data_IF_838832355285
#
_entry.id   IF_838832355285
#
_cell.length_a   1.000
_cell.length_b   1.000
_cell.length_c   1.000
_cell.angle_alpha   90.00
_cell.angle_beta   90.00
_cell.angle_gamma   90.00
#
_symmetry.space_group_name_H-M   'P 1'
#
loop_
_entity.id
_entity.type
_entity.pdbx_description
1 polymer ?
#
# COMPACT_ATOMS: atom_id res chain seq x y z
N UNK A 1 6.21 1.39 -27.79
CA UNK A 1 6.02 2.86 -26.52
C UNK A 1 6.84 3.48 -25.90
N UNK A 2 6.75 4.63 -25.86
CA UNK A 2 7.39 5.21 -25.03
C UNK A 2 7.65 5.09 -23.47
N UNK A 3 8.60 4.74 -22.62
CA UNK A 3 8.85 4.41 -21.70
C UNK A 3 8.50 5.60 -20.61
N UNK A 4 7.70 6.36 -19.50
CA UNK A 4 7.28 6.97 -18.63
C UNK A 4 7.29 6.93 -17.03
N UNK A 5 8.01 7.80 -16.73
CA UNK A 5 8.69 7.92 -15.18
C UNK A 5 8.25 9.14 -14.23
N UNK A 6 6.99 8.97 -13.54
CA UNK A 6 5.90 9.88 -12.89
C UNK A 6 7.31 9.73 -11.60
N UNK A 7 6.54 11.43 -11.22
CA UNK A 7 7.49 11.73 -9.48
C UNK A 7 6.32 12.11 -8.62
N UNK A 8 5.64 11.35 -7.51
CA UNK A 8 4.62 11.85 -6.54
C UNK A 8 4.46 10.92 -5.79
N UNK A 9 3.30 10.99 -5.08
CA UNK A 9 2.48 10.02 -4.50
C UNK A 9 2.21 8.82 -5.28
N UNK A 10 1.88 7.92 -5.24
CA UNK A 10 1.69 6.45 -6.35
C UNK A 10 0.40 6.23 -6.37
N UNK A 11 -0.59 6.97 -5.47
CA UNK A 11 -1.69 6.77 -5.14
C UNK A 11 -2.42 7.96 -6.28
N UNK A 12 -1.89 8.82 -6.05
CA UNK A 12 -2.06 10.07 -6.81
C UNK A 12 -1.70 10.08 -7.95
N UNK A 13 -0.85 9.40 -8.60
CA UNK A 13 -0.24 9.22 -9.69
C UNK A 13 -1.25 7.79 -10.92
N UNK A 14 -1.47 7.10 -10.03
CA UNK A 14 -2.27 6.06 -10.02
C UNK A 14 -3.88 6.65 -10.74
N UNK A 15 -3.91 7.57 -10.08
CA UNK A 15 -5.71 8.43 -9.83
C UNK A 15 -5.56 9.26 -11.36
N UNK A 16 -4.65 10.39 -11.72
CA UNK A 16 -4.39 11.27 -12.40
C UNK A 16 -3.63 10.76 -14.12
N UNK A 17 -3.11 9.75 -13.57
CA UNK A 17 -2.04 9.68 -15.56
C UNK A 17 -2.27 8.43 -15.46
N UNK A 18 -3.29 7.28 -15.18
CA UNK A 18 -3.11 5.87 -15.38
C UNK A 18 -4.91 5.96 -15.79
N UNK A 19 -4.84 5.12 -17.13
CA UNK A 19 -6.12 5.04 -17.35
C UNK A 19 -7.02 3.48 -16.66
N UNK A 20 -7.90 3.44 -17.13
CA UNK A 20 -8.30 2.40 -16.66
C UNK A 20 -7.78 0.89 -17.53
N UNK A 21 -7.83 -0.39 -17.27
CA UNK A 21 -7.72 -1.36 -18.12
C UNK A 21 -6.19 -0.97 -19.07
N UNK A 22 -5.62 -0.32 -18.96
CA UNK A 22 -4.58 0.06 -19.80
C UNK A 22 -3.02 -0.90 -19.33
N UNK A 23 -3.23 -1.55 -18.21
CA UNK A 23 -1.69 -1.88 -17.64
C UNK A 23 -1.48 -3.77 -17.66
N UNK A 24 -0.70 -4.08 -18.31
CA UNK A 24 -0.80 -5.96 -18.26
C UNK A 24 -0.15 -6.27 -17.45
N UNK A 25 0.60 -5.67 -17.05
CA UNK A 25 1.54 -6.23 -15.53
C UNK A 25 1.86 -5.26 -14.64
N UNK A 26 1.85 -5.50 -13.22
CA UNK A 26 2.10 -4.49 -12.05
C UNK A 26 2.66 -5.39 -11.22
N UNK A 27 3.68 -4.97 -10.84
CA UNK A 27 4.76 -5.63 -9.79
C UNK A 27 4.81 -4.42 -8.36
N UNK A 28 4.64 -4.36 -7.63
CA UNK A 28 4.97 -3.76 -6.31
C UNK A 28 6.09 -4.82 -5.16
N UNK A 29 7.15 -3.75 -4.64
CA UNK A 29 7.27 -4.15 -3.66
C UNK A 29 7.58 -2.84 -2.18
N UNK A 30 6.16 -3.12 -1.64
CA UNK A 30 6.18 -1.69 -0.47
C UNK A 30 7.03 -2.01 0.57
N UNK A 31 7.41 -0.93 1.40
CA UNK A 31 7.89 -0.94 2.56
C UNK A 31 7.21 -2.34 3.82
N UNK A 32 7.98 -3.55 4.29
CA UNK A 32 7.52 -3.78 4.90
C UNK A 32 6.93 -3.31 6.38
N UNK A 33 5.53 -3.44 6.81
CA UNK A 33 5.64 -3.15 8.64
C UNK A 33 5.85 -4.88 9.25
N UNK A 34 7.62 -4.08 9.69
CA UNK A 34 7.97 -5.57 10.04
C UNK A 34 8.69 -5.39 11.42
N UNK A 35 7.88 -3.96 11.80
CA UNK A 35 8.17 -3.31 13.39
C UNK A 35 9.98 -4.27 13.86
N UNK A 36 10.64 -3.84 12.91
CA UNK A 36 12.16 -3.87 12.90
C UNK A 36 12.58 -2.94 13.13
N UNK A 37 13.37 -2.39 14.45
CA UNK A 37 14.20 -0.72 14.29
C UNK A 37 15.97 -1.82 13.91
N UNK A 38 15.92 -1.43 12.68
CA UNK A 38 17.58 -2.21 11.96
C UNK A 38 18.11 -0.91 12.69
N UNK A 39 18.77 -0.66 13.93
CA UNK A 39 19.34 -0.23 14.52
C UNK A 39 20.69 -0.85 14.80
N UNK A 40 21.02 -1.91 14.96
CA UNK A 40 22.21 -2.46 14.89
C UNK A 40 23.16 -2.12 13.53
N UNK A 41 23.03 -1.60 12.56
CA UNK A 41 23.94 -1.55 11.15
C UNK A 41 24.15 -0.44 10.78
N UNK A 42 23.98 0.66 12.17
CA UNK A 42 24.51 2.37 12.13
C UNK A 42 25.99 2.49 12.66
N UNK A 43 26.74 1.72 12.73
CA UNK A 43 28.36 1.83 14.11
C UNK A 43 29.24 2.31 12.80
N UNK A 44 29.14 1.88 11.44
CA UNK A 44 30.21 1.66 10.59
C UNK A 44 30.15 1.51 8.91
N UNK A 45 28.83 2.08 8.52
CA UNK A 45 28.73 2.62 7.16
C UNK A 45 29.18 3.82 7.11
N UNK A 46 29.31 4.45 6.23
CA UNK A 46 29.45 5.93 5.35
C UNK A 46 28.56 6.17 4.75
N UNK A 47 28.48 7.77 4.07
CA UNK A 47 27.50 8.45 3.81
C UNK A 47 26.52 7.83 2.80
N UNK A 48 26.83 6.85 1.48
CA UNK A 48 26.51 6.82 0.92
C UNK A 48 24.77 5.84 1.05
N UNK A 49 24.93 5.36 2.33
CA UNK A 49 23.31 4.52 2.96
C UNK A 49 22.29 5.35 3.48
N UNK A 50 22.15 6.69 3.16
CA UNK A 50 20.92 7.13 3.76
C UNK A 50 19.74 6.69 3.59
N UNK A 51 19.68 6.98 1.52
CA UNK A 51 18.15 6.55 1.76
C UNK A 51 17.65 5.15 1.59
N UNK A 52 18.73 4.02 1.41
CA UNK A 52 18.29 2.50 2.11
C UNK A 52 18.08 2.68 3.66
N UNK A 53 18.85 3.32 4.14
CA UNK A 53 17.97 3.75 5.75
C UNK A 53 17.08 3.96 6.30
N UNK A 54 16.41 5.17 5.56
CA UNK A 54 15.19 5.21 5.74
C UNK A 54 13.91 4.81 5.13
N UNK A 55 14.26 3.36 4.36
CA UNK A 55 13.41 2.44 3.71
C UNK A 55 13.23 1.84 5.38
N UNK A 56 13.81 1.81 5.68
CA UNK A 56 13.71 0.52 7.03
C UNK A 56 13.04 0.97 8.26
N UNK A 57 12.76 2.03 8.36
CA UNK A 57 11.93 2.66 9.63
C UNK A 57 10.90 2.26 9.00
N UNK A 58 9.53 1.66 9.88
CA UNK A 58 8.81 1.89 9.89
C UNK A 58 7.74 2.97 9.62
N UNK A 59 7.47 3.20 8.30
CA UNK A 59 6.43 4.29 7.66
C UNK A 59 5.08 5.18 7.72
N UNK A 60 5.03 3.89 8.72
CA UNK A 60 3.37 4.10 9.14
C UNK A 60 2.99 4.35 10.46
N UNK A 61 2.50 5.17 10.65
CA UNK A 61 1.98 5.66 11.74
C UNK A 61 0.28 6.20 11.64
N UNK A 62 -0.67 5.90 12.60
CA UNK A 62 -2.30 6.12 12.75
C UNK A 62 -2.33 7.83 13.01
N UNK A 63 -1.89 8.37 11.73
CA UNK A 63 -2.19 9.88 10.92
C UNK A 63 -3.10 10.20 10.72
N UNK A 64 -3.18 11.74 9.96
CA UNK A 64 -4.01 12.49 9.38
C UNK A 64 -4.33 11.70 8.26
N UNK A 65 -3.28 11.39 7.55
CA UNK A 65 -2.82 10.09 5.90
C UNK A 65 -4.16 9.05 5.88
N UNK A 66 -3.87 8.29 7.22
CA UNK A 66 -4.30 6.74 7.84
C UNK A 66 -6.28 7.83 7.91
N UNK A 67 -6.01 8.39 8.56
CA UNK A 67 -7.55 8.57 9.10
C UNK A 67 -8.48 9.03 7.55
N UNK A 68 -7.67 9.78 6.92
CA UNK A 68 -8.39 10.06 5.56
C UNK A 68 -8.72 8.44 4.82
N UNK A 69 -7.36 8.15 4.55
CA UNK A 69 -7.35 6.76 3.92
C UNK A 69 -8.63 5.55 4.21
N UNK A 70 -9.06 5.47 5.50
CA UNK A 70 -10.22 4.50 6.10
C UNK A 70 -11.16 5.58 5.85
N UNK A 71 -11.65 6.69 5.65
CA UNK A 71 -12.32 7.27 5.96
C UNK A 71 -12.90 7.17 3.89
N UNK A 72 -11.59 7.20 3.73
CA UNK A 72 -12.14 7.15 1.83
C UNK A 72 -12.62 5.85 1.20
N UNK A 73 -12.28 4.64 1.72
CA UNK A 73 -12.45 3.34 1.83
C UNK A 73 -14.04 3.07 2.95
N UNK A 74 -13.75 3.53 4.23
CA UNK A 74 -15.87 2.77 4.14
C UNK A 74 -16.52 3.90 3.49
N UNK A 75 -16.77 5.51 3.00
CA UNK A 75 -17.86 6.12 2.64
C UNK A 75 -18.01 5.59 0.91
N UNK A 76 -17.09 4.37 0.25
CA UNK A 76 -16.95 3.77 -0.86
C UNK A 76 -16.63 5.45 -2.00
N UNK A 77 -15.09 6.16 -1.47
CA UNK A 77 -15.10 6.92 -2.47
C UNK A 77 -14.97 6.82 -4.07
N UNK A 78 -15.49 7.87 -4.48
CA UNK A 78 -15.50 6.69 -5.95
C UNK A 78 -15.91 5.54 -7.24
N UNK A 79 -16.85 4.70 -5.64
CA UNK A 79 -17.29 3.44 -5.78
C UNK A 79 -16.50 2.21 -5.90
N UNK A 80 -15.10 2.65 -6.14
CA UNK A 80 -14.51 1.32 -6.50
C UNK A 80 -14.43 0.35 -5.47
N UNK A 81 -14.61 0.26 -3.71
CA UNK A 81 -14.37 -0.70 -3.27
C UNK A 81 -15.39 -1.54 -3.55
N UNK A 82 -15.10 -2.68 -3.13
CA UNK A 82 -16.18 -3.82 -2.92
C UNK A 82 -16.71 -4.47 -1.11
N UNK A 83 -18.06 -4.42 -1.36
CA UNK A 83 -18.65 -4.50 -0.21
C UNK A 83 -17.55 -5.39 0.78
N UNK A 84 -17.02 -6.21 0.22
CA UNK A 84 -16.35 -7.12 0.81
C UNK A 84 -14.82 -6.62 1.72
N UNK A 85 -14.57 -5.81 1.17
CA UNK A 85 -13.41 -4.94 1.31
C UNK A 85 -13.92 -3.59 2.23
N UNK A 86 -15.03 -3.25 2.20
CA UNK A 86 -15.28 -2.31 3.07
C UNK A 86 -15.60 -2.94 4.35
N UNK A 87 -16.21 -4.34 4.53
CA UNK A 87 -16.10 -4.90 5.83
C UNK A 87 -15.29 -5.60 6.12
N UNK A 88 -14.28 -5.65 5.51
CA UNK A 88 -12.86 -6.51 5.39
C UNK A 88 -11.88 -5.70 6.74
N UNK A 89 -12.59 -3.92 5.95
CA UNK A 89 -11.08 -3.26 6.44
C UNK A 89 -12.32 -2.02 7.94
N UNK A 90 -13.46 -2.21 8.15
CA UNK A 90 -14.14 -2.02 9.25
C UNK A 90 -13.67 -3.32 10.16
N UNK A 91 -13.92 -4.58 10.03
CA UNK A 91 -13.75 -5.64 11.00
C UNK A 91 -12.31 -5.69 11.81
N UNK A 92 -11.14 -5.50 10.76
CA UNK A 92 -9.58 -4.92 10.84
C UNK A 92 -9.42 -3.98 11.36
N UNK A 93 -10.09 -2.78 11.56
CA UNK A 93 -10.28 -1.23 12.33
C UNK A 93 -10.56 -1.82 13.60
N UNK A 94 -11.35 -2.47 14.26
CA UNK A 94 -11.58 -2.88 15.49
C UNK A 94 -11.02 -4.03 15.98
N UNK A 95 -10.56 -5.13 15.29
CA UNK A 95 -10.07 -5.58 15.98
C UNK A 95 -8.09 -5.55 16.04
N UNK A 96 -7.83 -4.49 15.07
CA UNK A 96 -6.47 -4.35 15.64
C UNK A 96 -6.03 -3.22 16.42
N UNK A 97 -7.29 -2.00 16.09
CA UNK A 97 -6.93 -0.84 16.74
C UNK A 97 -6.15 0.03 16.01
N UNK A 98 -6.29 1.36 16.45
CA UNK A 98 -5.24 2.67 15.78
C UNK A 98 -4.18 2.74 15.32
N UNK A 99 -3.12 1.67 15.15
CA UNK A 99 -1.24 1.74 14.93
C UNK A 99 -1.30 1.70 13.90
N UNK A 100 0.37 1.17 13.61
CA UNK A 100 0.98 1.35 12.57
C UNK A 100 0.47 0.19 11.50
N UNK A 101 -0.02 -0.65 11.92
CA UNK A 101 -0.05 -2.17 10.90
C UNK A 101 -1.62 -1.49 10.28
N UNK A 102 -2.62 -0.91 11.09
CA UNK A 102 -4.06 -0.43 10.16
C UNK A 102 -3.77 0.57 9.39
N UNK A 103 -2.68 1.25 10.00
CA UNK A 103 -2.03 2.50 8.82
C UNK A 103 -1.63 1.91 7.51
N UNK A 104 -1.04 1.02 7.59
CA UNK A 104 -0.64 0.00 6.48
C UNK A 104 -1.45 -0.35 5.60
N UNK A 105 -2.17 -1.34 6.33
CA UNK A 105 -3.10 -2.05 5.40
C UNK A 105 -4.16 -0.74 4.91
N UNK A 106 -4.27 0.07 5.41
CA UNK A 106 -5.40 1.63 4.90
C UNK A 106 -4.82 1.79 3.77
N UNK A 107 -2.98 2.21 3.63
CA UNK A 107 -2.33 2.66 2.48
C UNK A 107 -2.53 1.92 1.31
N UNK A 108 -2.21 0.37 1.84
CA UNK A 108 -1.84 -0.69 0.93
C UNK A 108 -3.71 -0.91 0.17
N UNK A 109 -4.73 -0.72 0.97
CA UNK A 109 -6.06 -0.70 0.42
C UNK A 109 -6.41 -0.19 -1.04
N UNK A 110 -5.84 1.49 -0.47
CA UNK A 110 -6.26 2.32 -1.43
C UNK A 110 -5.47 2.10 -2.70
N UNK A 111 -4.43 1.94 -2.63
CA UNK A 111 -3.28 1.70 -3.88
C UNK A 111 -3.41 0.41 -4.41
N UNK A 112 -3.69 -0.68 -3.58
CA UNK A 112 -4.17 -2.13 -4.31
C UNK A 112 -5.60 -2.01 -5.46
N UNK A 113 -6.59 -0.84 -4.65
CA UNK A 113 -7.54 -0.88 -5.18
C UNK A 113 -7.44 0.01 -6.51
N UNK A 114 -6.31 1.20 -6.66
CA UNK A 114 -6.29 1.72 -8.41
C UNK A 114 -5.56 0.69 -8.85
N UNK A 115 -4.90 -0.30 -8.25
CA UNK A 115 -3.96 -1.12 -9.10
C UNK A 115 -5.11 -1.96 -9.92
N UNK A 116 -5.89 -2.22 -8.89
CA UNK A 116 -6.97 -3.31 -9.91
C UNK A 116 -7.94 -2.31 -11.01
N UNK A 117 -7.95 -1.05 -10.98
CA UNK A 117 -8.82 -0.20 -11.86
C UNK A 117 -7.60 -0.46 -12.82
N UNK A 118 -6.55 -0.22 -12.91
CA UNK A 118 -5.98 0.18 -13.87
C UNK A 118 -5.29 -1.07 -14.66
N UNK A 119 -5.38 -2.53 -14.07
CA UNK A 119 -5.26 -3.19 -14.66
C UNK A 119 -6.08 -3.85 -15.57
N UNK A 120 -5.60 -4.28 -16.44
CA UNK A 120 -6.56 -5.24 -17.73
C UNK A 120 -7.44 -6.23 -17.32
N UNK A 121 -8.34 -6.43 -17.64
CA UNK A 121 -9.16 -7.99 -17.34
C UNK A 121 -8.23 -8.97 -17.40
N UNK A 122 -7.05 -9.19 -18.50
CA UNK A 122 -6.10 -10.69 -18.49
C UNK A 122 -5.06 -9.89 -17.40
N UNK A 123 -5.00 -9.11 -16.84
CA UNK A 123 -3.69 -8.43 -16.53
C UNK A 123 -3.36 -9.37 -15.56
N UNK A 124 -1.94 -9.29 -14.96
CA UNK A 124 -1.27 -10.16 -14.18
C UNK A 124 -0.62 -9.00 -13.07
N UNK A 125 -1.23 -9.40 -11.36
CA UNK A 125 -0.58 -8.08 -10.23
C UNK A 125 0.47 -9.18 -9.20
N UNK A 126 1.86 -8.75 -9.25
CA UNK A 126 2.66 -9.60 -8.36
C UNK A 126 2.98 -8.28 -6.96
N UNK A 127 2.49 -8.62 -5.88
CA UNK A 127 2.74 -8.46 -4.71
C UNK A 127 4.09 -8.98 -3.85
N UNK A 128 5.28 -8.36 -4.03
CA UNK A 128 5.99 -8.21 -2.60
C UNK A 128 5.76 -8.39 -1.48
N UNK A 129 5.71 -9.55 -0.06
CA UNK A 129 5.50 -9.19 0.32
C UNK A 129 5.69 -10.27 1.68
N UNK A 130 6.46 -9.80 3.34
CA UNK A 130 6.65 -10.27 4.41
C UNK A 130 6.13 -11.38 4.88
N UNK A 131 6.34 -12.10 5.49
CA UNK A 131 5.48 -12.97 6.77
C UNK A 131 4.36 -12.21 7.41
N UNK A 132 4.88 -10.96 7.99
CA UNK A 132 4.32 -9.90 8.93
C UNK A 132 3.25 -9.68 8.21
N UNK A 133 2.69 -9.16 7.24
CA UNK A 133 2.08 -8.62 7.16
C UNK A 133 0.78 -9.61 5.65
N UNK A 134 1.56 -10.62 5.05
CA UNK A 134 1.13 -11.40 3.72
C UNK A 134 -0.37 -11.88 3.75
N UNK A 135 -0.50 -12.70 5.04
CA UNK A 135 -1.72 -12.95 5.52
C UNK A 135 -3.24 -11.68 5.37
N UNK A 136 -2.60 -10.82 5.93
CA UNK A 136 -3.57 -9.23 6.02
C UNK A 136 -3.72 -9.09 4.51
N UNK A 137 -2.49 -8.77 3.61
CA UNK A 137 -2.70 -8.23 2.39
C UNK A 137 -3.15 -9.34 1.27
N UNK A 138 -2.67 -10.58 1.52
CA UNK A 138 -3.84 -12.02 0.90
C UNK A 138 -5.17 -11.20 0.80
N UNK A 139 -6.09 -11.99 2.02
CA UNK A 139 -7.58 -11.06 2.70
C UNK A 139 -7.94 -10.02 2.14
N UNK A 140 -6.80 -8.94 1.79
CA UNK A 140 -7.25 -7.26 0.94
C UNK A 140 -7.17 -8.08 -0.45
N UNK A 141 -6.65 -8.42 -1.21
CA UNK A 141 -6.39 -8.76 -2.14
C UNK A 141 -7.62 -9.66 -2.55
N UNK A 142 -8.10 -10.90 -1.51
CA UNK A 142 -9.16 -11.49 -2.37
C UNK A 142 -10.70 -10.91 -2.24
N UNK A 143 -10.65 -9.95 -1.50
CA UNK A 143 -11.75 -8.99 -0.76
C UNK A 143 -12.53 -7.68 -1.82
#
# INVERSE_FOLDING_TARGET
MVNQLYYGDNLEVLRRYIKDESVDLCYIDPPFNSKRNYNQIYNNIGAEDKAQAQAFIDTWEWDDHAIHGINEILINYHGLFTQQCIALITGLSNVLGKGSLLAYLVSMTLRITEIHRVLKPTGSFYLHCDPTASHYLKLILDA
#
